data_IF_980077357728
#
_entry.id   IF_980077357728
#
_cell.length_a   1.000
_cell.length_b   1.000
_cell.length_c   1.000
_cell.angle_alpha   90.00
_cell.angle_beta   90.00
_cell.angle_gamma   90.00
#
_symmetry.space_group_name_H-M   'P 1'
#
loop_
_entity.id
_entity.type
_entity.pdbx_description
1 polymer ?
#
# COMPACT_ATOMS: atom_id res chain seq x y z
N UNK A 1 14.87 -7.90 -19.61
CA UNK A 1 13.86 -9.06 -18.75
C UNK A 1 12.81 -7.45 -18.50
N UNK A 2 11.68 -7.71 -18.10
CA UNK A 2 10.35 -6.57 -18.07
C UNK A 2 11.07 -6.80 -16.15
N UNK A 3 11.50 -6.03 -15.05
CA UNK A 3 11.64 -6.07 -13.97
C UNK A 3 10.36 -5.22 -13.44
N UNK A 4 9.79 -5.96 -12.04
CA UNK A 4 8.58 -5.10 -11.19
C UNK A 4 6.81 -4.89 -12.37
N UNK A 5 6.20 -5.37 -13.27
CA UNK A 5 5.26 -5.59 -13.81
C UNK A 5 4.51 -4.81 -12.68
N UNK A 6 3.64 -3.47 -13.32
CA UNK A 6 3.32 -2.91 -12.38
C UNK A 6 1.70 -3.65 -12.13
N UNK A 7 0.73 -4.25 -11.24
CA UNK A 7 0.12 -4.96 -11.20
C UNK A 7 -1.07 -3.76 -10.69
N UNK A 8 -1.56 -2.62 -10.11
CA UNK A 8 -2.04 -1.98 -9.53
C UNK A 8 -1.14 -0.69 -8.88
N UNK A 9 -1.61 0.59 -8.77
CA UNK A 9 -1.25 1.50 -8.37
C UNK A 9 -2.30 2.89 -8.37
N UNK A 10 -1.77 3.60 -6.92
CA UNK A 10 -3.21 4.39 -6.85
C UNK A 10 -2.89 5.37 -5.58
N UNK A 11 -2.93 7.01 -5.58
CA UNK A 11 -2.81 7.69 -4.92
C UNK A 11 -3.48 7.83 -4.14
N UNK A 12 -4.03 7.83 -2.52
CA UNK A 12 -4.47 8.10 -1.16
C UNK A 12 -4.72 9.31 -0.80
N UNK A 13 -5.77 9.87 -0.40
CA UNK A 13 -6.19 10.83 -0.05
C UNK A 13 -5.35 11.40 0.86
N UNK A 14 -4.71 12.81 1.45
CA UNK A 14 -4.11 13.11 2.55
C UNK A 14 -5.01 13.31 3.92
N UNK A 15 -5.39 12.05 4.12
CA UNK A 15 -6.17 12.11 5.32
C UNK A 15 -5.83 11.10 6.26
N UNK A 16 -6.17 10.91 7.90
CA UNK A 16 -5.95 9.83 8.49
C UNK A 16 -7.06 9.17 8.34
N UNK A 17 -6.96 7.86 7.52
CA UNK A 17 -8.15 7.28 7.45
C UNK A 17 -8.66 6.37 8.58
N UNK A 18 -9.60 6.04 8.25
CA UNK A 18 -10.39 4.58 9.15
C UNK A 18 -9.79 3.45 9.35
N UNK A 19 -10.14 2.39 10.18
CA UNK A 19 -10.40 1.52 10.38
C UNK A 19 -11.31 0.40 11.20
N UNK A 20 -11.89 -0.47 10.59
CA UNK A 20 -12.71 -1.61 10.94
C UNK A 20 -11.48 -2.49 11.63
N UNK A 21 -12.07 -2.76 13.25
CA UNK A 21 -11.64 -3.32 13.94
C UNK A 21 -12.39 -4.38 14.60
N UNK A 22 -12.10 -5.73 14.97
CA UNK A 22 -12.79 -6.65 15.76
C UNK A 22 -12.23 -6.23 17.16
N UNK A 23 -13.62 -6.25 18.13
CA UNK A 23 -13.48 -6.01 19.43
C UNK A 23 -14.29 -6.31 20.35
N UNK A 24 -14.26 -7.05 21.39
CA UNK A 24 -15.37 -6.48 22.94
C UNK A 24 -16.77 -7.63 22.21
N UNK A 25 -16.66 -8.52 21.54
CA UNK A 25 -18.42 -8.75 20.86
C UNK A 25 -18.74 -8.89 18.94
N UNK A 26 -17.72 -7.69 18.82
CA UNK A 26 -18.47 -7.41 17.59
C UNK A 26 -17.26 -6.49 16.51
N UNK A 27 -18.01 -5.72 15.63
CA UNK A 27 -16.74 -4.90 14.60
C UNK A 27 -17.50 -3.56 14.83
N UNK A 28 -16.13 -2.67 15.26
CA UNK A 28 -16.15 -1.68 15.28
C UNK A 28 -15.33 -0.33 14.63
N UNK A 29 -15.77 0.65 14.47
CA UNK A 29 -15.03 1.49 13.16
C UNK A 29 -14.05 2.07 14.38
N UNK A 30 -12.65 2.39 14.17
CA UNK A 30 -11.97 3.47 15.14
C UNK A 30 -10.75 4.30 14.31
N UNK A 31 -10.11 5.34 14.98
CA UNK A 31 -9.18 6.13 14.32
C UNK A 31 -8.12 5.17 13.95
N UNK A 32 -7.10 5.27 12.60
CA UNK A 32 -6.43 4.53 12.54
C UNK A 32 -5.16 4.56 13.46
N UNK A 33 -4.68 2.77 13.93
CA UNK A 33 -3.95 2.68 15.02
C UNK A 33 -2.80 3.12 15.20
N UNK A 34 -2.55 3.89 14.46
CA UNK A 34 -0.77 4.44 14.76
C UNK A 34 -1.20 5.69 15.94
N UNK A 35 -0.12 5.35 16.82
CA UNK A 35 -0.24 6.68 17.90
C UNK A 35 0.72 7.65 17.06
N UNK A 36 0.98 7.28 15.86
CA UNK A 36 1.40 8.61 15.12
C UNK A 36 0.32 8.35 13.96
N UNK A 37 -0.11 9.60 12.99
CA UNK A 37 -0.87 9.66 11.76
C UNK A 37 0.14 9.42 10.55
N UNK A 38 0.37 8.19 10.48
CA UNK A 38 1.09 7.80 9.15
C UNK A 38 -0.11 7.63 7.97
N UNK A 39 0.16 8.76 7.58
CA UNK A 39 -0.21 9.33 6.02
C UNK A 39 -0.36 8.31 5.14
N UNK A 40 -0.83 7.33 5.30
CA UNK A 40 -0.61 6.22 3.48
C UNK A 40 -1.48 6.87 2.43
N UNK A 41 -0.41 7.49 1.95
CA UNK A 41 -0.54 8.78 0.68
C UNK A 41 -0.60 7.97 -0.41
N UNK A 42 -0.60 6.77 -0.66
CA UNK A 42 -0.22 6.11 -2.16
C UNK A 42 0.53 4.55 -1.86
N UNK A 43 -0.64 3.45 -2.86
CA UNK A 43 0.00 2.45 -3.23
C UNK A 43 0.05 1.51 -4.20
N UNK A 44 1.03 0.53 -4.48
CA UNK A 44 1.42 0.23 -5.27
C UNK A 44 1.61 -1.54 -5.47
N UNK A 45 1.08 -2.11 -6.45
CA UNK A 45 1.45 -3.59 -6.36
C UNK A 45 2.41 -3.99 -7.36
N UNK A 46 3.59 -4.61 -7.33
CA UNK A 46 4.39 -5.31 -8.41
C UNK A 46 4.84 -6.70 -8.51
N UNK A 47 4.54 -7.00 -9.85
CA UNK A 47 4.98 -8.65 -9.73
C UNK A 47 6.81 -8.64 -9.66
N UNK A 48 7.43 -8.90 -8.98
CA UNK A 48 8.82 -9.29 -8.01
C UNK A 48 9.31 -10.87 -8.33
N UNK A 49 10.78 -11.00 -8.89
CA UNK A 49 10.49 -12.56 -8.79
C UNK A 49 11.48 -12.55 -7.50
N UNK A 50 11.84 -11.59 -6.44
CA UNK A 50 12.17 -12.07 -5.62
C UNK A 50 12.42 -11.06 -4.40
N UNK A 51 12.30 -11.33 -3.12
CA UNK A 51 11.70 -9.90 -2.03
C UNK A 51 13.12 -8.17 -1.82
N UNK A 52 14.52 -8.72 -2.83
CA UNK A 52 15.92 -7.95 -3.14
C UNK A 52 15.16 -7.28 -4.36
N UNK A 53 14.58 -7.95 -4.96
CA UNK A 53 14.09 -7.14 -6.33
C UNK A 53 13.06 -6.06 -5.95
N UNK A 54 12.02 -6.66 -5.02
CA UNK A 54 11.04 -5.65 -4.81
C UNK A 54 11.38 -4.38 -3.92
N UNK A 55 12.98 -4.89 -3.41
CA UNK A 55 13.09 -4.18 -2.10
C UNK A 55 13.70 -2.76 -3.27
N UNK A 56 14.62 -3.15 -4.24
CA UNK A 56 15.22 -2.47 -5.18
C UNK A 56 14.34 -1.33 -5.55
N UNK A 57 13.07 -1.88 -6.28
CA UNK A 57 12.28 -1.32 -7.14
C UNK A 57 11.40 -0.01 -5.86
N UNK A 58 11.48 -0.42 -4.67
CA UNK A 58 10.86 0.46 -3.52
C UNK A 58 11.75 1.57 -3.13
N UNK A 59 13.41 1.22 -3.29
CA UNK A 59 14.43 1.95 -3.26
C UNK A 59 14.44 3.40 -4.24
N UNK A 60 13.79 3.42 -5.43
CA UNK A 60 13.49 4.29 -6.37
C UNK A 60 12.45 4.62 -6.24
N UNK A 61 11.82 4.96 -5.12
CA UNK A 61 10.56 5.37 -4.62
C UNK A 61 10.38 7.35 -4.75
N UNK A 62 9.99 8.47 -5.52
CA UNK A 62 10.43 9.94 -5.20
C UNK A 62 9.96 10.42 -4.09
N UNK A 63 9.17 9.41 -2.99
CA UNK A 63 8.56 9.52 -2.19
C UNK A 63 9.67 9.96 -1.10
N UNK A 64 10.34 8.93 -1.19
CA UNK A 64 11.88 9.18 -0.39
C UNK A 64 12.65 10.10 -0.09
N UNK A 65 12.53 11.24 -1.39
CA UNK A 65 13.16 12.41 -1.81
C UNK A 65 12.66 13.51 -1.06
N UNK A 66 11.22 13.46 -0.39
CA UNK A 66 10.69 13.91 0.88
C UNK A 66 11.12 13.47 1.97
N UNK A 67 11.42 12.99 2.23
CA UNK A 67 11.04 12.05 3.64
C UNK A 67 10.16 11.54 4.16
N UNK A 68 9.63 10.69 3.08
CA UNK A 68 8.27 9.85 2.89
C UNK A 68 8.73 8.54 3.34
N UNK A 69 8.36 7.63 3.70
CA UNK A 69 8.51 5.92 4.15
C UNK A 69 8.07 5.40 3.00
N UNK A 70 8.47 3.95 2.35
CA UNK A 70 8.18 3.27 1.73
C UNK A 70 7.86 1.63 2.80
N UNK A 71 6.57 0.90 2.91
CA UNK A 71 6.67 -0.35 3.50
C UNK A 71 6.32 -1.17 2.67
N UNK A 72 7.38 -2.57 2.40
CA UNK A 72 6.87 -3.51 1.11
C UNK A 72 6.70 -4.41 1.94
N UNK A 73 5.59 -5.20 1.41
CA UNK A 73 5.00 -6.17 2.22
C UNK A 73 4.83 -7.44 0.82
N UNK A 74 5.19 -8.61 1.50
CA UNK A 74 5.15 -9.54 -0.23
C UNK A 74 3.21 -10.10 0.44
N UNK A 75 2.10 -10.16 -0.82
CA UNK A 75 0.92 -10.71 -0.80
C UNK A 75 0.57 -12.21 -0.58
N UNK A 76 0.19 -12.50 0.03
CA UNK A 76 -0.58 -13.83 0.27
C UNK A 76 -1.16 -14.62 -0.72
N UNK A 77 -1.58 -16.06 -0.83
CA UNK A 77 -2.76 -16.33 -2.08
C UNK A 77 -3.96 -15.67 -1.57
N UNK A 78 -4.63 -15.34 -3.00
CA UNK A 78 -5.83 -15.23 -2.98
C UNK A 78 -6.01 -13.27 -3.32
N UNK A 79 -4.46 -12.44 -3.32
CA UNK A 79 -4.52 -11.54 -4.06
C UNK A 79 -4.66 -11.31 -5.24
N UNK A 80 -6.13 -10.78 -5.45
CA UNK A 80 -6.80 -10.30 -7.10
C UNK A 80 -6.73 -8.90 -7.30
N UNK A 81 -6.22 -8.12 -8.45
CA UNK A 81 -5.98 -7.34 -8.85
C UNK A 81 -7.52 -7.16 -9.78
N UNK A 82 -8.85 -6.45 -9.08
CA UNK A 82 -10.05 -5.92 -10.14
C UNK A 82 -9.47 -5.22 -11.15
N UNK A 83 -10.38 -5.49 -12.62
CA UNK A 83 -10.13 -4.24 -13.07
C UNK A 83 -10.89 -2.88 -12.75
N UNK A 84 -10.38 -1.82 -13.18
CA UNK A 84 -10.47 -0.20 -12.92
C UNK A 84 -9.94 0.33 -12.02
N UNK A 85 -8.90 -0.17 -11.52
CA UNK A 85 -8.35 0.66 -10.39
C UNK A 85 -7.60 1.90 -10.87
N UNK A 86 -7.49 2.75 -12.05
CA UNK A 86 -7.07 3.62 -12.70
C UNK A 86 -8.53 4.61 -12.92
N UNK A 87 -9.96 3.98 -12.93
CA UNK A 87 -11.24 4.85 -13.15
C UNK A 87 -11.69 5.58 -12.20
N UNK A 88 -10.71 6.45 -11.01
CA UNK A 88 -11.27 7.05 -9.81
C UNK A 88 -11.30 8.30 -10.45
N UNK A 89 -12.01 9.14 -10.50
CA UNK A 89 -12.52 10.10 -10.68
C UNK A 89 -13.10 11.22 -9.67
#
# INVERSE_FOLDING_TARGET
SERGILMAAGDLRWEPGRQVVAGGGGVQVAASYLDRPEYVVGVFAIRASTYEEAMAIARDCPHLEYGGTVSVRRVGTGFVTADGFGDWE
#
